data_IF_138359238418
#
_entry.id   IF_138359238418
#
_cell.length_a   1.000
_cell.length_b   1.000
_cell.length_c   1.000
_cell.angle_alpha   90.00
_cell.angle_beta   90.00
_cell.angle_gamma   90.00
#
_symmetry.space_group_name_H-M   'P 1'
#
loop_
_entity.id
_entity.type
_entity.pdbx_description
1 polymer ?
#
# COMPACT_ATOMS: atom_id res chain seq x y z
N UNK A 1 -9.90 14.53 -17.41
CA UNK A 1 -10.24 13.47 -16.26
C UNK A 1 -12.01 13.68 -16.64
N UNK A 2 -12.76 12.21 -17.11
CA UNK A 2 -13.64 12.04 -17.24
C UNK A 2 -14.49 11.61 -16.00
N UNK A 3 -15.52 12.46 -15.25
CA UNK A 3 -15.81 12.00 -14.21
C UNK A 3 -16.91 10.57 -14.47
N UNK A 4 -17.19 9.71 -14.03
CA UNK A 4 -17.71 8.65 -13.84
C UNK A 4 -18.92 9.05 -12.68
N UNK A 5 -20.44 8.36 -13.05
CA UNK A 5 -21.37 8.54 -12.22
C UNK A 5 -20.54 7.61 -11.06
N UNK A 6 -20.49 8.31 -9.42
CA UNK A 6 -20.37 7.86 -8.53
C UNK A 6 -19.02 8.16 -8.10
N UNK A 7 -18.11 9.39 -9.06
CA UNK A 7 -16.91 9.57 -8.31
C UNK A 7 -16.85 10.38 -7.11
N UNK A 8 -15.99 9.70 -6.01
CA UNK A 8 -16.13 10.12 -5.06
C UNK A 8 -15.74 11.88 -5.06
N UNK A 9 -16.09 12.67 -4.50
CA UNK A 9 -15.55 13.84 -4.38
C UNK A 9 -14.64 14.09 -3.04
N UNK A 10 -13.34 14.24 -3.81
CA UNK A 10 -12.42 14.35 -3.13
C UNK A 10 -11.62 15.68 -3.04
N UNK A 11 -11.73 16.34 -1.88
CA UNK A 11 -11.29 17.85 -1.17
C UNK A 11 -9.81 17.90 -2.29
N UNK A 12 -9.67 19.01 -2.14
CA UNK A 12 -8.13 19.57 -3.15
C UNK A 12 -7.23 19.35 -2.32
N UNK A 13 -7.48 19.77 -0.69
CA UNK A 13 -6.82 19.62 0.08
C UNK A 13 -6.01 18.48 0.26
N UNK A 14 -6.73 17.38 0.14
CA UNK A 14 -6.33 15.64 -0.05
C UNK A 14 -4.90 15.81 -0.47
N UNK A 15 -4.03 15.19 0.26
CA UNK A 15 -2.65 14.86 -0.35
C UNK A 15 -3.17 13.86 -1.56
N UNK A 16 -2.27 13.63 -2.65
CA UNK A 16 -2.62 12.90 -4.12
C UNK A 16 -1.50 12.28 -4.42
N UNK A 17 -1.17 10.90 -4.36
CA UNK A 17 0.30 10.38 -4.95
C UNK A 17 -0.41 9.51 -6.51
N UNK A 18 0.11 9.07 -7.00
CA UNK A 18 0.22 7.85 -8.19
C UNK A 18 0.18 6.47 -7.15
N UNK A 19 -0.52 6.04 -7.71
CA UNK A 19 -0.20 4.41 -6.92
C UNK A 19 1.16 3.71 -8.17
N UNK A 20 2.13 2.96 -6.64
CA UNK A 20 3.29 2.51 -7.95
C UNK A 20 3.92 3.35 -8.18
N UNK A 21 4.00 4.75 -8.08
CA UNK A 21 5.20 5.49 -8.43
C UNK A 21 6.14 5.24 -7.71
N UNK A 22 7.25 5.36 -7.41
CA UNK A 22 9.11 4.92 -6.76
C UNK A 22 8.83 6.55 -6.03
N UNK A 23 10.11 6.46 -4.76
CA UNK A 23 10.79 7.65 -4.21
C UNK A 23 11.67 8.01 -4.37
N UNK A 24 12.09 9.27 -5.13
CA UNK A 24 13.51 9.43 -5.45
C UNK A 24 14.70 9.52 -4.17
N UNK A 25 14.30 10.26 -3.47
CA UNK A 25 14.84 10.61 -2.30
C UNK A 25 13.96 10.95 -0.81
N UNK A 26 13.62 9.54 -0.34
CA UNK A 26 12.99 9.63 0.59
C UNK A 26 13.66 9.97 2.10
N UNK A 27 12.92 10.72 2.94
CA UNK A 27 13.75 10.40 4.31
C UNK A 27 14.47 9.74 4.41
N UNK A 28 15.63 9.88 5.31
CA UNK A 28 16.32 8.43 6.01
C UNK A 28 16.83 9.25 7.31
N UNK A 29 16.73 7.72 8.38
CA UNK A 29 17.20 8.23 9.52
C UNK A 29 18.85 8.94 10.01
N UNK A 30 18.85 9.64 10.54
CA UNK A 30 20.25 10.53 11.05
C UNK A 30 21.00 9.38 11.91
N UNK A 31 21.01 8.65 12.35
CA UNK A 31 21.21 7.21 13.50
C UNK A 31 20.76 6.26 13.28
N UNK A 32 21.33 4.90 13.01
CA UNK A 32 20.63 3.71 12.91
C UNK A 32 19.63 2.81 14.24
N UNK A 33 20.15 3.73 15.14
CA UNK A 33 18.98 3.72 16.31
C UNK A 33 17.78 4.07 15.69
N UNK A 34 17.17 4.88 15.23
CA UNK A 34 15.96 5.69 14.83
C UNK A 34 15.13 4.88 13.98
N UNK A 35 13.91 4.82 13.92
CA UNK A 35 13.06 3.96 13.26
C UNK A 35 13.09 4.20 11.78
N UNK A 36 13.41 3.81 10.95
CA UNK A 36 13.25 4.33 9.69
C UNK A 36 12.43 3.12 9.13
N UNK A 37 11.18 3.02 8.66
CA UNK A 37 10.21 2.01 7.81
C UNK A 37 10.35 2.51 6.70
N UNK A 38 10.90 3.34 6.22
CA UNK A 38 10.67 3.57 4.78
C UNK A 38 9.92 4.59 4.29
N UNK A 39 9.39 5.31 2.95
CA UNK A 39 7.84 6.40 2.74
C UNK A 39 6.69 5.75 2.71
N UNK A 40 6.85 4.02 2.85
CA UNK A 40 5.56 3.66 2.11
C UNK A 40 4.99 3.48 3.22
N UNK A 41 3.88 4.80 3.52
CA UNK A 41 3.18 4.54 4.93
C UNK A 41 1.82 5.65 4.21
N UNK A 42 0.66 5.63 4.51
CA UNK A 42 -0.22 6.00 4.60
C UNK A 42 -1.58 6.27 5.34
N UNK A 43 -2.71 6.87 5.71
CA UNK A 43 -3.81 7.21 6.87
C UNK A 43 -3.72 5.60 7.64
N UNK A 44 -3.57 6.05 8.83
CA UNK A 44 -3.99 4.79 10.05
C UNK A 44 -5.85 4.43 10.14
N UNK A 45 -6.15 3.41 9.89
CA UNK A 45 -7.54 2.66 10.04
C UNK A 45 -7.23 2.30 11.59
N UNK A 46 -7.98 2.94 12.10
CA UNK A 46 -7.98 2.46 13.82
C UNK A 46 -9.18 3.51 14.20
N UNK A 47 -9.61 3.24 15.28
CA UNK A 47 -10.36 4.21 16.84
C UNK A 47 -9.04 4.20 17.70
N UNK A 48 -9.61 5.43 18.64
CA UNK A 48 -8.57 5.64 19.60
C UNK A 48 -8.62 4.50 20.70
N UNK A 49 -7.82 3.71 21.52
CA UNK A 49 -7.52 2.57 21.96
C UNK A 49 -7.90 1.21 21.11
N UNK A 50 -8.17 1.35 20.17
CA UNK A 50 -8.25 -0.16 19.19
C UNK A 50 -7.09 -0.37 18.76
N UNK A 51 -5.99 0.04 18.87
CA UNK A 51 -4.87 0.21 17.73
C UNK A 51 -5.24 0.56 16.53
N UNK A 52 -4.42 0.45 15.66
CA UNK A 52 -4.57 0.88 13.92
C UNK A 52 -3.54 -0.03 13.47
N UNK A 53 -3.96 0.25 12.01
CA UNK A 53 -3.48 -0.79 10.97
C UNK A 53 -3.22 0.16 9.85
N UNK A 54 -1.92 0.68 9.32
CA UNK A 54 -1.43 1.28 8.14
C UNK A 54 -1.66 0.34 6.89
N UNK A 55 -2.62 1.54 5.93
CA UNK A 55 -2.08 0.76 4.80
C UNK A 55 -1.47 1.83 3.87
N UNK A 56 -0.89 1.39 3.30
CA UNK A 56 -0.07 2.43 2.06
C UNK A 56 -0.86 2.80 1.05
N UNK A 57 -0.54 4.32 0.40
CA UNK A 57 -1.11 4.50 -0.76
C UNK A 57 -0.63 3.71 -2.21
N UNK A 58 0.77 2.62 -2.51
CA UNK A 58 0.75 1.64 -3.26
C UNK A 58 -0.53 0.36 -3.09
N UNK A 59 -1.34 0.08 -1.81
CA UNK A 59 -2.11 -0.54 -1.18
C UNK A 59 -2.19 -1.35 -0.53
N UNK A 60 -0.38 -1.61 0.13
CA UNK A 60 0.04 -2.74 1.23
C UNK A 60 -0.59 -2.51 2.51
N UNK A 61 -0.98 -3.40 3.01
CA UNK A 61 -0.55 -3.30 4.43
C UNK A 61 0.13 -3.95 5.42
N UNK A 62 1.16 -2.41 6.15
CA UNK A 62 1.92 -2.76 6.72
C UNK A 62 2.69 -2.25 7.91
N UNK A 63 1.59 -1.65 8.50
CA UNK A 63 2.03 -1.02 9.58
C UNK A 63 0.83 -1.90 11.11
N UNK A 64 1.26 -1.99 11.93
CA UNK A 64 0.65 -2.66 13.06
C UNK A 64 0.94 -2.30 14.22
N UNK A 65 0.08 -1.30 14.82
CA UNK A 65 -0.34 -1.06 16.04
C UNK A 65 -1.22 -1.02 16.39
N UNK A 66 -1.39 -3.21 16.60
CA UNK A 66 -2.38 -3.74 17.23
C UNK A 66 -2.42 -4.05 18.74
N UNK A 67 -1.03 -4.18 19.01
CA UNK A 67 -0.49 -3.96 20.58
C UNK A 67 -0.04 -2.64 21.09
N UNK A 68 -0.94 -2.23 22.37
CA UNK A 68 -0.68 -0.88 22.58
C UNK A 68 0.63 -0.35 22.38
N UNK A 69 1.07 0.48 22.34
CA UNK A 69 2.61 0.99 22.28
C UNK A 69 3.62 0.05 21.90
N UNK A 70 3.55 -0.80 20.99
CA UNK A 70 4.01 -1.80 20.14
C UNK A 70 4.04 -1.12 18.80
N UNK A 71 5.20 -1.47 17.77
CA UNK A 71 5.75 -0.95 16.52
C UNK A 71 5.56 -2.42 15.55
N UNK A 72 5.18 -2.57 14.57
CA UNK A 72 5.33 -3.70 13.88
C UNK A 72 5.47 -2.69 12.05
N UNK A 73 6.63 -2.67 11.44
CA UNK A 73 6.38 -2.48 9.80
C UNK A 73 6.90 -3.77 9.41
N UNK A 74 5.86 -4.79 8.78
CA UNK A 74 5.82 -5.51 8.21
C UNK A 74 4.73 -5.63 7.05
N UNK A 75 5.19 -5.67 5.36
CA UNK A 75 3.77 -5.81 4.68
C UNK A 75 3.31 -7.69 4.77
N UNK A 76 1.79 -7.59 5.28
CA UNK A 76 1.30 -8.73 4.75
C UNK A 76 0.48 -9.31 3.38
N UNK A 77 1.40 -9.49 2.33
CA UNK A 77 0.62 -9.14 1.17
C UNK A 77 -0.74 -10.28 0.66
N UNK A 78 -1.07 -11.26 1.91
CA UNK A 78 -2.24 -12.15 1.89
C UNK A 78 -3.72 -10.85 1.91
N UNK A 79 -3.23 -9.98 2.49
CA UNK A 79 -4.19 -8.81 3.07
C UNK A 79 -4.57 -7.58 1.67
N UNK A 80 -5.10 -8.34 0.90
CA UNK A 80 -5.54 -6.89 -0.21
C UNK A 80 -7.31 -7.05 -0.77
N UNK A 81 -7.07 -6.07 -1.51
CA UNK A 81 -8.15 -6.01 -2.54
C UNK A 81 -8.40 -6.83 -3.87
N UNK A 82 -9.27 -7.43 -4.11
CA UNK A 82 -8.68 -7.92 -5.90
C UNK A 82 -9.95 -7.44 -6.79
N UNK A 83 -9.65 -7.27 -8.15
CA UNK A 83 -10.76 -7.06 -8.77
C UNK A 83 -11.07 -8.20 -9.81
N UNK A 84 -12.38 -8.41 -10.02
CA UNK A 84 -12.40 -9.43 -11.02
C UNK A 84 -13.25 -8.78 -11.95
N UNK A 85 -13.12 -8.95 -13.75
CA UNK A 85 -13.73 -7.92 -14.31
C UNK A 85 -14.37 -9.26 -15.52
N UNK A 86 -15.16 -9.30 -16.08
CA UNK A 86 -15.57 -10.07 -17.03
C UNK A 86 -16.28 -9.32 -18.06
N UNK A 87 -15.92 -9.30 -19.54
CA UNK A 87 -16.34 -8.69 -20.63
C UNK A 87 -16.89 -9.89 -21.69
N UNK A 88 -17.58 -9.48 -23.00
CA UNK A 88 -17.96 -10.97 -24.05
C UNK A 88 -16.75 -11.75 -24.29
N UNK A 89 -15.39 -11.36 -24.13
CA UNK A 89 -14.51 -12.12 -24.78
C UNK A 89 -13.14 -12.23 -24.06
N UNK A 90 -13.49 -11.38 -22.28
CA UNK A 90 -11.98 -11.34 -21.99
C UNK A 90 -12.56 -11.81 -20.64
N UNK A 91 -11.74 -12.00 -19.45
CA UNK A 91 -11.85 -12.35 -18.38
C UNK A 91 -10.68 -12.17 -17.21
N UNK A 92 -10.98 -11.39 -16.58
CA UNK A 92 -9.55 -11.02 -15.61
C UNK A 92 -9.29 -11.01 -14.43
N UNK A 93 -8.88 -11.67 -13.40
CA UNK A 93 -8.92 -11.32 -11.73
C UNK A 93 -7.49 -11.08 -11.44
N UNK A 94 -7.17 -9.67 -10.91
CA UNK A 94 -5.93 -9.08 -10.13
C UNK A 94 -5.93 -8.62 -8.82
N UNK A 95 -4.72 -8.64 -8.02
CA UNK A 95 -5.17 -7.84 -6.64
C UNK A 95 -4.41 -6.72 -6.97
N UNK A 96 -5.35 -5.06 -6.15
CA UNK A 96 -5.06 -4.04 -6.19
C UNK A 96 -3.80 -3.53 -5.51
N UNK A 97 -2.51 -4.23 -5.72
CA UNK A 97 -1.13 -3.48 -5.24
C UNK A 97 -0.15 -4.31 -5.88
N UNK A 98 1.48 -4.22 -5.51
CA UNK A 98 2.33 -4.50 -5.81
C UNK A 98 2.57 -5.84 -5.33
N UNK A 99 3.35 -6.69 -6.41
CA UNK A 99 3.75 -8.41 -6.17
C UNK A 99 4.32 -8.03 -5.58
N UNK A 100 4.52 -9.16 -4.50
CA UNK A 100 5.50 -9.00 -3.17
C UNK A 100 6.80 -10.35 -3.86
N UNK A 101 7.60 -9.94 -2.84
CA UNK A 101 8.73 -10.90 -3.61
C UNK A 101 9.13 -12.55 -2.88
N UNK A 102 8.23 -12.84 -2.40
CA UNK A 102 8.06 -14.12 -1.71
C UNK A 102 6.58 -14.18 -1.50
N UNK A 103 5.40 -15.82 -2.00
CA UNK A 103 4.94 -16.08 -1.92
C UNK A 103 3.32 -15.52 -3.02
N UNK A 104 2.28 -16.52 -2.87
CA UNK A 104 1.30 -15.62 -3.53
C UNK A 104 1.00 -15.56 -5.48
N UNK A 105 2.49 -16.37 -5.78
CA UNK A 105 3.01 -16.38 -7.31
C UNK A 105 1.45 -17.09 -7.96
N UNK A 106 0.37 -17.43 -7.63
CA UNK A 106 -1.03 -17.47 -8.56
C UNK A 106 -1.48 -16.94 -8.73
N UNK A 107 -1.01 -15.40 -7.98
CA UNK A 107 -2.00 -14.16 -8.16
C UNK A 107 -1.83 -13.17 -8.86
N UNK A 108 -2.42 -12.62 -9.92
CA UNK A 108 -2.37 -11.76 -10.94
C UNK A 108 -2.00 -10.60 -9.92
N UNK A 109 -1.34 -9.48 -10.08
CA UNK A 109 -1.26 -8.23 -9.43
C UNK A 109 -1.55 -7.10 -10.43
N UNK A 110 -1.74 -5.91 -10.02
CA UNK A 110 -2.07 -4.79 -10.83
C UNK A 110 -0.67 -3.72 -11.25
N UNK A 111 0.00 -3.96 -10.76
CA UNK A 111 1.37 -3.34 -10.32
C UNK A 111 2.74 -4.45 -10.39
N UNK A 112 3.71 -4.33 -11.21
CA UNK A 112 4.38 -5.18 -11.01
C UNK A 112 5.48 -4.82 -10.12
N UNK A 113 6.52 -5.87 -9.70
CA UNK A 113 7.67 -6.03 -8.58
C UNK A 113 8.34 -4.56 -8.95
N UNK A 114 8.28 -3.33 -7.83
CA UNK A 114 8.99 -2.28 -7.89
C UNK A 114 10.36 -2.79 -7.24
N UNK A 115 11.46 -3.02 -8.13
CA UNK A 115 12.76 -3.25 -7.18
C UNK A 115 13.37 -1.95 -6.47
N UNK A 116 13.15 -1.69 -5.20
CA UNK A 116 13.92 -1.42 -4.20
C UNK A 116 15.15 -1.13 -4.00
N UNK A 117 15.59 -0.16 -4.76
CA UNK A 117 16.92 -0.40 -4.12
C UNK A 117 17.35 -0.94 -3.12
N UNK A 118 18.10 -1.47 -2.79
CA UNK A 118 18.57 -2.24 -1.66
C UNK A 118 18.82 -0.96 -0.72
N UNK A 119 18.52 -0.96 0.26
CA UNK A 119 19.29 0.05 1.84
C UNK A 119 19.62 -1.02 2.56
N UNK A 120 21.69 -1.20 1.69
CA UNK A 120 22.27 -1.36 2.63
C UNK A 120 23.06 -0.43 3.64
#
# INVERSE_FOLDING_TARGET
MKNFPGSPNIPSAAWTRPIGQGWDAPYTVRYASNLDDGPWHGMPLGGFGAGCIGRSHRGDFNLWHIDGGEHLFQTMPACQFSVFEQSADETQAYALGSQPSEGLHAWQWSCPVIDEPSLT
#
